data_IF_046869245003
#
_entry.id   IF_046869245003
#
_cell.length_a   1.000
_cell.length_b   1.000
_cell.length_c   1.000
_cell.angle_alpha   90.00
_cell.angle_beta   90.00
_cell.angle_gamma   90.00
#
_symmetry.space_group_name_H-M   'P 1'
#
loop_
_entity.id
_entity.type
_entity.pdbx_description
1 polymer ?
#
# COMPACT_ATOMS: atom_id res chain seq x y z
N UNK A 1 6.26 15.62 33.60
CA UNK A 1 6.10 15.19 32.68
C UNK A 1 4.68 14.26 32.19
N UNK A 2 4.09 14.82 30.87
CA UNK A 2 2.97 13.43 30.36
C UNK A 2 3.47 12.16 29.82
N UNK A 3 4.61 11.94 29.43
CA UNK A 3 5.12 10.81 28.85
C UNK A 3 4.69 9.83 29.34
N UNK A 4 4.79 9.65 30.75
CA UNK A 4 4.61 8.15 31.33
C UNK A 4 2.69 7.83 31.00
N UNK A 5 2.23 8.74 31.05
CA UNK A 5 0.27 8.35 30.56
C UNK A 5 0.54 8.26 29.28
N UNK A 6 0.94 8.93 28.34
CA UNK A 6 1.12 8.16 26.89
C UNK A 6 1.46 7.09 26.33
N UNK A 7 2.53 6.85 26.86
CA UNK A 7 2.75 5.12 26.85
C UNK A 7 1.81 3.93 27.71
N UNK A 8 1.37 4.41 28.76
CA UNK A 8 0.61 3.78 29.19
C UNK A 8 -0.91 3.76 28.42
N UNK A 9 -1.37 4.25 27.72
CA UNK A 9 -2.21 4.81 27.08
C UNK A 9 -2.45 4.16 25.58
N UNK A 10 -1.48 3.89 25.35
CA UNK A 10 -0.77 3.49 24.29
C UNK A 10 -0.71 2.59 23.76
N UNK A 11 0.11 1.66 25.31
CA UNK A 11 0.32 -0.03 25.70
C UNK A 11 -1.37 -0.67 25.71
N UNK A 12 -2.46 0.18 26.46
CA UNK A 12 -3.70 0.23 26.68
C UNK A 12 -4.45 -0.57 25.47
N UNK A 13 -4.14 0.67 24.44
CA UNK A 13 -5.22 0.49 23.73
C UNK A 13 -4.13 -0.57 21.97
N UNK A 14 -3.11 -0.76 22.24
CA UNK A 14 -2.58 -2.45 21.39
C UNK A 14 -3.12 -3.66 22.09
N UNK A 15 -3.38 -3.47 23.57
CA UNK A 15 -3.45 -4.92 23.74
C UNK A 15 -5.34 -5.00 23.66
N UNK A 16 -5.88 -3.89 23.46
CA UNK A 16 -7.31 -4.26 23.43
C UNK A 16 -7.70 -4.45 21.90
N UNK A 17 -6.86 -3.89 21.14
CA UNK A 17 -6.73 -4.17 19.70
C UNK A 17 -6.45 -5.48 19.32
N UNK A 18 -5.57 -6.20 20.13
CA UNK A 18 -5.35 -7.51 19.61
C UNK A 18 -6.34 -8.44 20.57
N UNK A 19 -6.90 -8.45 21.53
CA UNK A 19 -8.12 -9.00 22.23
C UNK A 19 -9.24 -9.12 21.07
N UNK A 20 -9.56 -7.55 20.20
CA UNK A 20 -11.09 -8.11 19.28
C UNK A 20 -10.24 -8.53 17.85
N UNK A 21 -9.44 -9.01 17.67
CA UNK A 21 -8.87 -9.89 16.31
C UNK A 21 -8.91 -11.41 16.64
N UNK A 22 -10.12 -11.48 16.29
CA UNK A 22 -9.70 -13.01 15.65
C UNK A 22 -8.79 -13.11 14.62
N UNK A 23 -7.91 -14.60 14.47
CA UNK A 23 -7.12 -14.90 14.17
C UNK A 23 -6.78 -14.94 12.20
N UNK A 24 -6.21 -14.26 11.62
CA UNK A 24 -5.41 -14.24 10.41
C UNK A 24 -6.54 -13.43 9.17
N UNK A 25 -6.28 -12.30 9.50
CA UNK A 25 -6.66 -11.32 8.14
C UNK A 25 -5.54 -10.57 7.79
N UNK A 26 -4.17 -11.33 7.12
CA UNK A 26 -3.21 -10.64 6.83
C UNK A 26 -3.20 -9.19 6.66
N UNK A 27 -2.55 -8.57 5.91
CA UNK A 27 -1.92 -7.36 5.98
C UNK A 27 -3.31 -6.04 6.07
N UNK A 28 -3.80 -5.60 7.23
CA UNK A 28 -4.31 -4.78 7.35
C UNK A 28 -3.41 -2.68 7.49
N UNK A 29 -3.85 -2.25 6.26
CA UNK A 29 -3.24 -0.89 6.22
C UNK A 29 -3.71 -0.02 7.60
N UNK A 30 -3.25 0.09 8.65
CA UNK A 30 -3.15 1.01 10.00
C UNK A 30 -2.93 2.04 9.14
N UNK A 31 -4.02 3.18 9.50
CA UNK A 31 -4.00 4.83 8.88
C UNK A 31 -3.62 5.43 10.19
N UNK A 32 -2.84 5.13 10.72
CA UNK A 32 -2.31 6.31 11.79
C UNK A 32 -2.07 7.58 11.19
N UNK A 33 -3.05 8.54 12.06
CA UNK A 33 -3.34 9.95 11.26
C UNK A 33 -1.93 10.88 11.44
N UNK A 34 -0.89 10.92 10.19
CA UNK A 34 0.13 11.14 9.68
C UNK A 34 -0.36 12.89 9.65
N UNK A 35 -0.02 13.53 10.84
CA UNK A 35 0.99 14.90 10.45
C UNK A 35 1.47 14.81 8.99
N UNK A 36 1.36 14.98 7.82
CA UNK A 36 1.52 15.20 6.81
C UNK A 36 3.01 16.13 6.79
N UNK A 37 4.17 15.36 7.60
CA UNK A 37 5.39 15.32 7.06
C UNK A 37 6.35 15.01 6.98
N UNK A 38 6.81 14.93 5.18
CA UNK A 38 8.34 14.89 5.27
C UNK A 38 9.33 13.42 5.23
N UNK A 39 9.58 12.87 4.68
CA UNK A 39 10.75 11.97 4.95
C UNK A 39 11.25 11.17 3.92
N UNK A 40 10.09 10.24 3.24
CA UNK A 40 10.99 8.95 2.40
C UNK A 40 10.43 8.06 1.78
N UNK A 41 8.82 8.35 1.83
CA UNK A 41 8.24 8.20 0.88
C UNK A 41 6.83 8.59 0.54
N UNK A 42 7.12 9.56 0.01
CA UNK A 42 6.12 10.65 -0.79
C UNK A 42 5.52 10.18 -1.83
N UNK A 43 4.73 9.12 -2.49
CA UNK A 43 3.75 8.66 -3.31
C UNK A 43 3.11 9.56 -4.47
N UNK A 44 3.59 10.15 -5.35
CA UNK A 44 2.78 10.61 -6.37
C UNK A 44 1.16 10.53 -6.08
N UNK A 45 0.22 11.11 -6.94
CA UNK A 45 -0.99 11.07 -6.30
C UNK A 45 -1.45 9.38 -7.68
N UNK A 46 -0.87 9.56 -8.44
CA UNK A 46 -0.98 8.30 -9.69
C UNK A 46 -0.41 7.24 -9.26
N UNK A 47 0.71 7.09 -7.87
CA UNK A 47 1.68 6.44 -7.81
C UNK A 47 0.46 5.38 -6.53
N UNK A 48 -0.02 6.55 -5.71
CA UNK A 48 -0.83 6.12 -4.60
C UNK A 48 -1.77 5.11 -5.60
N UNK A 49 -2.60 5.84 -6.41
CA UNK A 49 -3.96 5.07 -6.98
C UNK A 49 -3.61 3.73 -7.63
N UNK A 50 -2.57 3.68 -8.07
CA UNK A 50 -1.78 2.39 -8.55
C UNK A 50 -1.91 1.48 -7.28
N UNK A 51 -0.96 1.63 -6.11
CA UNK A 51 -0.53 1.11 -4.88
C UNK A 51 -2.09 0.51 -4.39
N UNK A 52 -2.90 1.38 -4.48
CA UNK A 52 -4.56 1.54 -3.47
C UNK A 52 -5.48 0.47 -4.68
N UNK A 53 -5.01 0.16 -6.20
CA UNK A 53 -5.97 -0.95 -7.39
C UNK A 53 -4.98 -2.22 -7.07
N UNK A 54 -3.87 -2.28 -6.48
CA UNK A 54 -3.05 -3.73 -6.39
C UNK A 54 -3.37 -4.05 -4.87
N UNK A 55 -3.63 -3.21 -3.97
CA UNK A 55 -4.04 -3.75 -2.61
C UNK A 55 -5.29 -4.07 -2.16
N UNK A 56 -6.27 -3.36 -3.19
CA UNK A 56 -7.92 -4.12 -3.14
C UNK A 56 -7.76 -5.73 -3.99
N UNK A 57 -6.76 -6.24 -4.59
CA UNK A 57 -6.27 -7.72 -5.11
C UNK A 57 -5.53 -8.54 -4.50
N UNK A 58 -4.55 -7.48 -3.67
CA UNK A 58 -3.72 -8.53 -2.83
C UNK A 58 -3.36 -7.87 -1.57
N UNK A 59 -3.50 -8.24 -0.61
CA UNK A 59 -3.39 -7.72 0.78
C UNK A 59 -2.00 -7.80 0.81
N UNK A 60 -1.15 -6.81 0.23
CA UNK A 60 -0.23 -6.40 0.44
C UNK A 60 0.79 -5.00 0.47
N UNK A 61 1.42 -4.56 1.54
CA UNK A 61 1.91 -3.41 2.31
C UNK A 61 2.24 -2.47 0.84
N UNK A 62 2.12 -1.67 1.00
CA UNK A 62 2.26 -0.41 0.43
C UNK A 62 4.35 -0.57 -0.07
N UNK A 63 5.09 -0.44 0.63
CA UNK A 63 6.87 -0.83 0.70
C UNK A 63 6.50 -2.27 -0.34
N UNK A 64 5.95 -3.35 0.02
CA UNK A 64 6.32 -4.38 -0.62
C UNK A 64 5.73 -3.99 -2.62
N UNK A 65 4.33 -3.43 -2.74
CA UNK A 65 3.58 -3.32 -3.64
C UNK A 65 5.01 -2.07 -4.66
N UNK A 66 5.51 -1.12 -4.47
CA UNK A 66 6.38 -0.16 -4.59
C UNK A 66 7.83 -0.54 -4.84
N UNK A 67 8.84 -1.16 -3.96
CA UNK A 67 9.70 -2.06 -4.50
C UNK A 67 9.69 -3.26 -5.06
N UNK A 68 8.78 -4.29 -4.94
CA UNK A 68 8.80 -5.22 -5.84
C UNK A 68 7.74 -5.69 -6.56
N UNK A 69 6.92 -5.10 -6.53
CA UNK A 69 5.23 -5.55 -7.52
C UNK A 69 5.56 -4.46 -8.45
N UNK A 70 5.82 -3.72 -8.68
CA UNK A 70 6.01 -2.33 -9.43
C UNK A 70 7.08 -2.59 -10.63
N UNK A 71 8.10 -2.96 -10.35
CA UNK A 71 9.18 -3.64 -10.70
C UNK A 71 9.13 -4.44 -11.71
N UNK A 72 8.31 -5.25 -10.96
CA UNK A 72 7.85 -6.71 -11.39
C UNK A 72 6.67 -6.11 -12.83
N UNK A 73 5.75 -5.62 -12.55
CA UNK A 73 4.94 -5.61 -13.46
C UNK A 73 5.46 -4.77 -14.36
N UNK A 74 6.34 -3.57 -14.54
CA UNK A 74 6.99 -2.95 -15.42
C UNK A 74 8.10 -4.02 -16.22
N UNK A 75 8.42 -5.11 -15.53
CA UNK A 75 9.22 -5.94 -16.88
C UNK A 75 8.20 -6.85 -17.42
N UNK A 76 7.56 -7.46 -16.77
CA UNK A 76 6.35 -8.12 -18.01
C UNK A 76 5.42 -7.26 -18.77
N UNK A 77 5.32 -5.96 -18.73
CA UNK A 77 4.50 -4.98 -19.45
C UNK A 77 5.59 -4.66 -20.51
N UNK A 78 7.34 -4.36 -20.69
CA UNK A 78 7.99 -3.96 -21.22
C UNK A 78 8.13 -5.08 -22.66
N UNK A 79 8.10 -6.25 -22.16
CA UNK A 79 8.35 -7.35 -22.64
C UNK A 79 7.05 -7.51 -24.13
N UNK A 80 5.60 -7.22 -23.99
CA UNK A 80 4.81 -7.14 -24.71
C UNK A 80 3.65 -6.42 -24.16
N UNK A 81 3.28 -5.47 -25.63
CA UNK A 81 1.84 -4.45 -25.64
C UNK A 81 0.55 -5.46 -25.49
N UNK A 82 0.40 -6.44 -26.04
CA UNK A 82 -0.60 -7.11 -25.40
C UNK A 82 -0.51 -7.47 -24.19
N UNK A 83 0.39 -7.57 -22.92
CA UNK A 83 1.10 -7.80 -21.64
C UNK A 83 0.42 -6.76 -21.23
N UNK A 84 0.48 -5.70 -21.38
CA UNK A 84 0.44 -4.40 -20.71
C UNK A 84 -0.80 -4.27 -20.99
N UNK A 85 -1.48 -4.58 -21.69
CA UNK A 85 -3.38 -4.12 -22.22
C UNK A 85 -4.06 -5.17 -21.14
N UNK A 86 -3.64 -6.53 -21.32
CA UNK A 86 -4.28 -8.09 -20.08
C UNK A 86 -4.04 -7.46 -18.46
N UNK A 87 -2.72 -6.57 -18.44
CA UNK A 87 -2.54 -6.09 -17.22
C UNK A 87 -3.41 -5.29 -16.62
N UNK A 88 -3.22 -4.36 -17.49
CA UNK A 88 -4.18 -2.98 -17.33
C UNK A 88 -5.85 -3.25 -17.31
N UNK A 89 -6.28 -4.28 -18.01
CA UNK A 89 -7.63 -4.76 -18.03
C UNK A 89 -7.98 -5.48 -17.05
N UNK A 90 -7.26 -6.13 -16.32
CA UNK A 90 -7.13 -7.05 -14.75
C UNK A 90 -7.21 -5.68 -13.90
N UNK A 91 -5.89 -5.07 -13.82
CA UNK A 91 -5.79 -4.30 -12.56
C UNK A 91 -7.03 -3.03 -12.96
N UNK A 92 -7.42 -2.72 -13.60
CA UNK A 92 -8.14 -1.81 -14.30
C UNK A 92 -7.82 -0.27 -13.94
N UNK A 93 -6.66 -0.47 -14.70
CA UNK A 93 -5.36 0.92 -14.84
C UNK A 93 -5.53 1.62 -15.70
N UNK A 94 -5.37 3.17 -15.37
CA UNK A 94 -5.86 4.47 -16.37
C UNK A 94 -5.24 4.51 -17.12
N UNK A 95 -4.98 5.70 -17.89
CA UNK A 95 -3.92 6.02 -19.12
C UNK A 95 -2.97 6.14 -18.85
N UNK A 96 -2.85 7.19 -17.16
CA UNK A 96 -1.82 7.69 -16.67
C UNK A 96 -1.09 6.83 -15.88
N UNK A 97 -2.09 5.71 -15.12
CA UNK A 97 -0.87 4.67 -14.67
C UNK A 97 -0.69 3.54 -15.56
N UNK A 98 -1.02 3.50 -16.48
CA UNK A 98 -0.19 2.63 -17.56
C UNK A 98 1.22 3.09 -18.46
N UNK A 99 0.80 4.56 -18.37
CA UNK A 99 2.30 4.84 -18.21
C UNK A 99 3.57 4.98 -17.14
N UNK A 100 3.32 5.04 -16.14
CA UNK A 100 4.12 3.94 -15.18
C UNK A 100 4.75 3.07 -15.18
N UNK A 101 4.12 2.34 -15.94
CA UNK A 101 4.60 1.34 -16.30
C UNK A 101 4.97 0.73 -17.49
N UNK A 102 5.24 1.95 -18.08
CA UNK A 102 6.21 1.93 -19.58
C UNK A 102 7.81 2.41 -18.85
#
# INVERSE_FOLDING_TARGET
SLLPYFFDLFAGGVVLSRKYRTQDEGFHRIMFPRFTSTGFFSLSTNERSLVEKIQKKYKVSDIEVVQDFIPFLKLLSGTSRKQLKELSDWFEFDANERKLLK
#
